data_IF_131402290888
#
_entry.id   IF_131402290888
#
_cell.length_a   1.000
_cell.length_b   1.000
_cell.length_c   1.000
_cell.angle_alpha   90.00
_cell.angle_beta   90.00
_cell.angle_gamma   90.00
#
_symmetry.space_group_name_H-M   'P 1'
#
loop_
_entity.id
_entity.type
_entity.pdbx_description
1 polymer ?
#
# COMPACT_ATOMS: atom_id res chain seq x y z
N UNK A 1 4.35 32.97 40.38
CA UNK A 1 4.92 31.56 39.53
C UNK A 1 4.19 31.97 38.08
N UNK A 2 4.63 32.71 36.95
CA UNK A 2 3.56 33.05 35.64
C UNK A 2 3.96 31.41 34.98
N UNK A 3 2.82 30.92 34.14
CA UNK A 3 2.56 30.16 33.68
C UNK A 3 3.17 30.57 32.16
N UNK A 4 4.28 29.72 31.24
CA UNK A 4 4.63 30.41 29.65
C UNK A 4 3.74 30.45 29.22
N UNK A 5 3.42 31.52 28.75
CA UNK A 5 2.55 31.41 27.67
C UNK A 5 3.03 30.87 26.00
N UNK A 6 2.03 30.02 26.35
CA UNK A 6 2.15 29.11 24.38
C UNK A 6 2.50 30.37 23.59
N UNK A 7 3.34 30.48 22.74
CA UNK A 7 4.07 31.03 21.73
C UNK A 7 3.24 30.84 20.16
N UNK A 8 1.91 31.24 19.81
CA UNK A 8 1.49 31.04 18.86
C UNK A 8 2.18 31.59 17.79
N UNK A 9 1.96 30.20 16.75
CA UNK A 9 2.83 30.54 15.41
C UNK A 9 2.18 31.73 14.12
N UNK A 10 2.88 32.81 14.01
CA UNK A 10 2.63 33.99 13.46
C UNK A 10 1.55 33.60 12.03
N UNK A 11 0.81 33.90 11.40
CA UNK A 11 0.43 33.92 10.82
C UNK A 11 0.76 34.50 9.44
N UNK A 12 1.18 35.94 9.95
CA UNK A 12 2.00 36.67 8.49
C UNK A 12 0.81 37.74 8.02
N UNK A 13 1.24 38.71 7.35
CA UNK A 13 0.35 39.70 6.98
C UNK A 13 0.30 39.93 5.21
N UNK A 14 -1.11 40.23 4.70
CA UNK A 14 -0.68 39.83 3.96
C UNK A 14 -0.27 41.86 3.06
N UNK A 15 0.45 41.36 2.13
CA UNK A 15 0.99 42.59 1.53
C UNK A 15 0.63 43.04 -0.20
N UNK A 16 0.80 44.31 -0.59
CA UNK A 16 0.59 44.04 -2.43
C UNK A 16 2.18 44.20 -2.51
N UNK A 17 2.27 43.63 -3.67
CA UNK A 17 3.77 44.12 -4.73
C UNK A 17 3.34 45.18 -5.60
N UNK A 18 4.08 45.80 -5.12
CA UNK A 18 4.23 47.08 -5.81
C UNK A 18 3.99 46.65 -7.76
N UNK A 19 3.92 47.38 -8.55
CA UNK A 19 3.73 47.48 -9.74
C UNK A 19 2.80 45.67 -10.54
N UNK A 20 2.23 45.03 -9.66
CA UNK A 20 1.83 43.58 -10.03
C UNK A 20 -0.06 43.52 -10.01
N UNK A 21 -0.49 44.66 -9.52
CA UNK A 21 -1.75 44.61 -9.38
C UNK A 21 -2.51 44.61 -10.71
N UNK A 22 -3.09 44.08 -11.48
CA UNK A 22 -3.72 44.58 -12.97
C UNK A 22 -5.35 45.41 -12.54
N UNK A 23 -5.57 45.39 -11.57
CA UNK A 23 -6.98 46.12 -10.78
C UNK A 23 -8.66 44.93 -11.18
N UNK A 24 -8.40 44.24 -10.90
CA UNK A 24 -9.21 42.88 -11.97
C UNK A 24 -10.51 43.05 -11.00
N UNK A 25 -10.82 44.43 -10.38
CA UNK A 25 -12.51 44.61 -9.71
C UNK A 25 -12.43 43.75 -8.45
N UNK A 26 -11.51 44.02 -7.67
CA UNK A 26 -12.11 44.17 -5.77
C UNK A 26 -11.85 42.73 -5.31
N UNK A 27 -11.47 41.66 -6.39
CA UNK A 27 -11.47 40.55 -5.78
C UNK A 27 -11.03 40.13 -4.03
N UNK A 28 -10.11 40.55 -3.91
CA UNK A 28 -9.54 40.47 -3.07
C UNK A 28 -10.12 41.02 -1.95
N UNK A 29 -11.23 42.23 -2.54
CA UNK A 29 -11.96 42.42 -0.76
C UNK A 29 -13.14 41.77 -0.65
N UNK A 30 -13.56 41.33 -1.92
CA UNK A 30 -15.14 40.44 -1.48
C UNK A 30 -14.66 38.83 -1.34
N UNK A 31 -13.63 38.83 -0.91
CA UNK A 31 -12.92 37.20 -0.56
C UNK A 31 -12.32 37.71 1.08
N UNK A 32 -12.14 39.10 1.80
CA UNK A 32 -11.55 39.19 3.10
C UNK A 32 -12.46 38.82 4.23
N UNK A 33 -12.42 37.94 5.14
CA UNK A 33 -13.80 37.64 5.84
C UNK A 33 -13.74 38.44 6.90
N UNK A 34 -12.72 39.73 7.34
CA UNK A 34 -12.82 40.52 8.58
C UNK A 34 -12.19 41.70 7.59
N UNK A 35 -13.00 42.15 6.53
CA UNK A 35 -12.96 43.56 5.66
C UNK A 35 -11.80 44.19 5.65
N UNK A 36 -10.77 44.07 5.73
CA UNK A 36 -9.44 44.40 5.77
C UNK A 36 -8.62 44.88 4.64
N UNK A 37 -9.57 44.84 3.37
CA UNK A 37 -9.03 45.01 2.54
C UNK A 37 -9.79 46.06 1.64
N UNK A 38 -9.04 47.58 1.34
CA UNK A 38 -10.07 48.47 0.43
C UNK A 38 -9.89 48.61 -0.44
N UNK A 39 -10.04 49.35 -1.75
CA UNK A 39 -10.24 49.48 -3.30
C UNK A 39 -9.54 51.67 -3.16
N UNK A 40 -8.26 51.55 -3.21
CA UNK A 40 -8.13 52.84 -3.82
C UNK A 40 -8.56 53.23 -4.98
N UNK A 41 -8.79 54.74 -5.48
CA UNK A 41 -9.32 55.61 -6.60
C UNK A 41 -8.55 54.71 -7.75
N UNK A 42 -7.58 54.16 -7.70
CA UNK A 42 -6.73 53.75 -9.03
C UNK A 42 -6.63 52.23 -8.86
N UNK A 43 -7.66 51.64 -7.68
CA UNK A 43 -8.08 50.61 -8.09
C UNK A 43 -6.91 49.27 -7.62
N UNK A 44 -6.04 49.96 -7.09
CA UNK A 44 -5.23 49.33 -5.87
C UNK A 44 -5.90 48.39 -4.38
N UNK A 45 -5.48 47.14 -3.83
CA UNK A 45 -5.70 47.11 -2.53
C UNK A 45 -5.38 47.55 -1.91
N UNK A 46 -5.26 48.06 -0.74
CA UNK A 46 -5.06 48.60 0.78
C UNK A 46 -5.70 47.72 1.01
N UNK A 47 -4.44 47.08 2.03
CA UNK A 47 -4.40 46.18 2.67
C UNK A 47 -4.54 46.62 4.34
N UNK A 48 -5.25 47.05 5.34
CA UNK A 48 -5.28 46.94 6.43
C UNK A 48 -4.42 46.09 7.53
N UNK A 49 -3.05 46.16 7.69
CA UNK A 49 -2.15 45.29 8.46
C UNK A 49 -2.77 44.76 9.61
N UNK A 50 -3.54 45.46 10.55
CA UNK A 50 -4.01 45.73 11.73
C UNK A 50 -5.40 44.72 12.03
N UNK A 51 -6.00 44.85 10.86
CA UNK A 51 -7.61 43.72 10.33
C UNK A 51 -6.86 42.59 10.16
N UNK A 52 -5.86 42.38 9.45
CA UNK A 52 -5.73 40.79 8.68
C UNK A 52 -5.34 40.06 9.64
N UNK A 53 -5.73 38.52 9.51
CA UNK A 53 -5.82 37.67 10.13
C UNK A 53 -4.96 36.37 9.54
N UNK A 54 -4.21 36.95 8.35
CA UNK A 54 -3.20 36.10 7.72
C UNK A 54 -3.99 35.06 7.20
N UNK A 55 -5.23 35.10 6.72
CA UNK A 55 -5.87 33.54 5.61
C UNK A 55 -5.56 33.04 4.70
N UNK A 56 -4.79 33.92 4.24
CA UNK A 56 -3.67 33.75 2.96
C UNK A 56 -5.31 34.00 1.32
N UNK A 57 -6.44 34.03 1.43
CA UNK A 57 -7.68 34.04 0.83
C UNK A 57 -7.13 34.87 -0.10
N UNK A 58 -6.52 36.03 0.02
CA UNK A 58 -6.67 36.78 -0.98
C UNK A 58 -5.47 36.51 -1.86
N UNK A 59 -4.40 36.39 -1.41
CA UNK A 59 -3.44 35.66 -2.51
C UNK A 59 -3.97 34.86 -2.93
N UNK A 60 -4.31 33.79 -2.99
CA UNK A 60 -5.29 32.80 -3.27
C UNK A 60 -6.42 33.23 -4.87
N UNK A 61 -7.18 34.20 -4.21
CA UNK A 61 -7.93 34.63 -5.70
C UNK A 61 -7.39 35.51 -6.06
N UNK A 62 -5.97 36.22 -5.93
CA UNK A 62 -5.17 37.10 -7.27
C UNK A 62 -4.96 36.56 -8.46
N UNK A 63 -5.30 36.83 -9.39
CA UNK A 63 -4.82 35.99 -11.14
C UNK A 63 -3.64 36.22 -11.11
N UNK A 64 -3.36 37.76 -11.04
CA UNK A 64 -2.09 38.06 -11.15
C UNK A 64 -0.80 37.73 -9.83
N UNK A 65 -1.10 37.21 -8.91
CA UNK A 65 -0.20 37.10 -7.63
C UNK A 65 0.62 38.71 -7.24
N UNK A 66 -0.31 39.12 -7.10
CA UNK A 66 0.08 40.46 -6.89
C UNK A 66 -0.07 40.70 -5.70
N UNK A 67 -0.38 39.81 -4.40
CA UNK A 67 -0.50 39.84 -3.11
C UNK A 67 0.51 38.55 -2.29
N UNK A 68 1.27 39.20 -1.59
CA UNK A 68 2.21 38.02 -0.97
C UNK A 68 2.15 38.35 0.54
N UNK A 69 2.68 37.38 1.25
CA UNK A 69 2.63 37.37 2.79
C UNK A 69 3.60 37.76 3.24
N UNK A 70 3.59 38.82 4.03
CA UNK A 70 5.27 39.41 4.53
C UNK A 70 4.95 38.80 6.27
N UNK A 71 6.27 38.46 6.76
CA UNK A 71 6.29 38.37 8.12
C UNK A 71 7.41 39.52 8.87
N UNK A 72 6.89 39.65 10.00
CA UNK A 72 7.94 40.57 10.20
C UNK A 72 8.78 40.00 10.89
N UNK A 73 10.07 41.20 11.11
CA UNK A 73 11.65 40.42 11.49
C UNK A 73 11.45 39.71 12.18
N UNK A 74 10.52 39.88 13.86
CA UNK A 74 10.40 39.58 15.09
C UNK A 74 9.67 38.23 14.36
N UNK A 75 9.15 37.74 13.66
CA UNK A 75 7.79 36.53 13.46
C UNK A 75 8.36 35.68 12.86
N UNK A 76 9.95 36.33 11.35
CA UNK A 76 10.77 35.57 10.82
C UNK A 76 11.79 34.50 11.82
N UNK A 77 12.47 35.54 13.19
CA UNK A 77 12.85 35.11 14.42
C UNK A 77 12.26 33.87 14.75
N UNK A 78 10.88 34.33 14.77
CA UNK A 78 9.97 32.95 15.41
C UNK A 78 9.80 31.50 14.56
N UNK A 79 9.60 31.90 13.51
CA UNK A 79 9.72 31.18 12.42
C UNK A 79 10.76 30.32 11.67
N UNK A 80 12.26 31.14 12.46
CA UNK A 80 13.14 30.52 12.09
C UNK A 80 13.69 29.31 12.96
N UNK A 81 13.34 29.82 14.72
CA UNK A 81 13.34 28.91 15.54
C UNK A 81 12.31 28.26 15.65
N UNK A 82 11.26 28.05 14.41
CA UNK A 82 10.56 26.81 14.40
C UNK A 82 10.92 26.29 13.23
N UNK A 83 11.49 25.85 12.24
CA UNK A 83 12.29 25.91 11.37
C UNK A 83 13.14 24.70 11.55
N UNK A 84 13.95 25.04 12.51
CA UNK A 84 14.94 23.97 13.41
C UNK A 84 14.37 22.77 13.92
N UNK A 85 13.09 23.26 14.01
CA UNK A 85 12.14 21.72 14.77
C UNK A 85 11.34 21.29 13.95
N UNK A 86 11.45 21.72 12.36
CA UNK A 86 10.23 21.48 11.39
C UNK A 86 11.67 21.13 10.00
N UNK A 87 12.81 20.62 10.43
CA UNK A 87 13.28 18.77 10.54
C UNK A 87 12.05 17.91 10.57
N UNK A 88 11.51 16.98 9.68
CA UNK A 88 10.92 15.96 9.89
C UNK A 88 11.10 15.11 10.92
N UNK A 89 11.59 15.53 11.95
CA UNK A 89 11.46 14.73 13.62
C UNK A 89 10.74 13.59 13.60
N UNK A 90 10.23 12.68 13.09
CA UNK A 90 9.42 11.53 13.32
C UNK A 90 8.58 11.56 14.65
N UNK A 91 7.48 12.20 14.74
CA UNK A 91 6.91 12.18 16.17
C UNK A 91 6.99 10.86 16.94
N UNK A 92 7.08 11.15 17.63
CA UNK A 92 7.26 9.72 19.12
C UNK A 92 6.42 8.60 18.40
N UNK A 93 5.43 8.53 17.82
CA UNK A 93 4.42 7.79 17.44
C UNK A 93 5.07 7.27 16.01
N UNK A 94 5.33 7.84 15.07
CA UNK A 94 6.09 7.37 14.08
C UNK A 94 7.38 6.62 14.41
N UNK A 95 8.22 7.17 15.46
CA UNK A 95 9.38 6.29 15.32
C UNK A 95 8.97 4.72 16.43
N UNK A 96 7.92 4.78 16.94
CA UNK A 96 7.26 3.51 18.33
C UNK A 96 7.04 2.61 17.01
N UNK A 97 6.03 3.26 15.73
CA UNK A 97 5.48 2.65 14.79
C UNK A 97 6.45 1.57 13.80
N UNK A 98 8.02 2.34 13.95
CA UNK A 98 9.24 1.86 13.02
C UNK A 98 9.91 0.85 14.04
N UNK A 99 9.79 0.88 14.89
CA UNK A 99 10.39 -0.21 15.78
C UNK A 99 9.62 -1.49 16.04
N UNK A 100 7.71 -1.25 16.08
CA UNK A 100 7.29 -2.60 15.97
C UNK A 100 7.28 -2.92 14.27
N UNK A 101 8.19 -2.38 13.38
CA UNK A 101 8.20 -2.90 11.89
C UNK A 101 9.29 -3.30 11.76
N UNK A 102 10.28 -2.97 12.13
CA UNK A 102 11.31 -3.50 11.96
C UNK A 102 11.74 -4.58 12.34
N UNK A 103 11.05 -5.54 12.54
CA UNK A 103 11.49 -6.70 12.62
C UNK A 103 11.00 -8.09 11.26
N UNK A 104 10.10 -6.99 10.84
CA UNK A 104 9.28 -7.66 9.74
C UNK A 104 10.14 -7.58 8.47
N UNK A 105 10.08 -8.50 7.59
CA UNK A 105 11.16 -8.49 6.59
C UNK A 105 10.82 -9.44 5.61
N UNK A 106 10.35 -9.48 4.61
CA UNK A 106 10.69 -10.31 2.90
C UNK A 106 9.55 -9.98 2.35
N UNK A 107 9.24 -10.60 1.08
CA UNK A 107 8.15 -10.52 0.28
C UNK A 107 7.68 -11.83 0.08
N UNK A 108 7.02 -12.47 0.28
CA UNK A 108 6.10 -13.31 0.28
C UNK A 108 5.08 -13.40 -0.70
N UNK A 109 5.05 -14.52 -1.67
CA UNK A 109 3.94 -15.15 -2.73
C UNK A 109 3.87 -16.22 -2.33
N UNK A 110 2.66 -16.18 -2.36
CA UNK A 110 1.44 -17.66 -2.30
C UNK A 110 1.06 -18.04 -3.50
N UNK A 111 1.68 -19.53 -3.30
CA UNK A 111 2.01 -20.11 -4.87
C UNK A 111 0.38 -21.05 -4.67
N UNK A 112 -0.81 -20.67 -5.69
CA UNK A 112 -1.68 -21.55 -5.37
C UNK A 112 -1.83 -22.37 -6.35
N UNK A 113 -1.95 -23.49 -5.75
CA UNK A 113 -2.01 -24.69 -5.77
C UNK A 113 -3.20 -25.78 -6.72
N UNK A 114 -3.29 -26.22 -7.76
CA UNK A 114 -4.69 -26.91 -7.98
C UNK A 114 -4.47 -28.09 -8.26
N UNK A 115 -4.41 -29.78 -7.91
CA UNK A 115 -4.26 -30.85 -7.98
C UNK A 115 -2.69 -30.56 -8.53
N UNK A 116 -2.13 -30.36 -7.54
CA UNK A 116 -0.04 -30.01 -8.17
C UNK A 116 0.38 -29.40 -9.09
N UNK A 117 -0.68 -28.74 -9.78
CA UNK A 117 -0.28 -28.12 -10.79
C UNK A 117 -0.47 -25.92 -10.00
N UNK A 118 0.49 -25.19 -10.53
CA UNK A 118 0.40 -23.82 -10.15
C UNK A 118 -0.11 -23.14 -10.71
N UNK A 119 -1.14 -22.43 -10.24
CA UNK A 119 -2.29 -21.21 -11.36
C UNK A 119 -0.79 -20.25 -11.63
N UNK A 120 -1.12 -20.00 -13.43
CA UNK A 120 -0.49 -18.92 -14.11
C UNK A 120 -0.39 -17.79 -12.85
N UNK A 121 -1.51 -17.06 -12.12
CA UNK A 121 -1.33 -16.41 -11.92
C UNK A 121 0.00 -16.08 -10.10
N UNK A 122 0.32 -17.16 -10.09
CA UNK A 122 1.11 -17.16 -9.22
C UNK A 122 2.79 -16.87 -9.60
N UNK A 123 3.04 -16.85 -10.90
CA UNK A 123 4.71 -16.94 -11.54
C UNK A 123 4.47 -15.64 -11.96
N UNK A 124 3.09 -14.56 -12.25
CA UNK A 124 3.17 -13.46 -12.91
C UNK A 124 3.53 -12.91 -11.24
N UNK A 125 3.07 -13.08 -10.08
CA UNK A 125 3.22 -12.53 -8.80
C UNK A 125 4.62 -12.74 -8.63
N UNK A 126 5.56 -13.84 -8.90
CA UNK A 126 6.78 -14.14 -8.24
C UNK A 126 7.35 -12.91 -8.78
N UNK A 127 7.14 -13.05 -10.59
CA UNK A 127 7.79 -11.55 -11.50
C UNK A 127 7.52 -10.07 -10.36
N UNK A 128 6.20 -9.93 -9.96
CA UNK A 128 6.02 -8.44 -9.35
C UNK A 128 6.51 -8.51 -7.91
N UNK A 129 6.26 -9.83 -7.26
CA UNK A 129 6.90 -9.77 -5.85
C UNK A 129 8.82 -9.57 -5.61
N UNK A 130 9.59 -9.95 -6.97
CA UNK A 130 10.47 -9.53 -7.38
C UNK A 130 11.19 -8.33 -7.41
N UNK A 131 10.22 -7.35 -8.18
CA UNK A 131 10.62 -6.01 -8.71
C UNK A 131 10.09 -5.24 -7.19
N UNK A 132 9.38 -6.17 -6.54
CA UNK A 132 9.48 -4.83 -4.78
C UNK A 132 10.37 -5.52 -4.20
N UNK A 133 10.81 -6.99 -4.18
CA UNK A 133 11.73 -7.22 -3.62
C UNK A 133 13.10 -6.50 -3.48
N UNK A 134 13.81 -6.68 -4.73
CA UNK A 134 14.62 -5.93 -5.54
C UNK A 134 14.80 -4.46 -4.72
N UNK A 135 13.53 -3.12 -4.90
CA UNK A 135 13.24 -2.25 -4.34
C UNK A 135 13.11 -2.13 -2.89
N UNK A 136 13.07 -3.00 -1.98
CA UNK A 136 13.38 -3.59 -0.62
C UNK A 136 14.70 -3.47 -0.41
N UNK A 137 15.25 -4.33 -1.06
CA UNK A 137 16.50 -5.26 -0.81
C UNK A 137 16.33 -6.04 0.37
N UNK A 138 15.21 -7.07 -0.14
CA UNK A 138 14.88 -7.96 0.66
C UNK A 138 14.76 -9.27 -0.15
N UNK A 139 15.13 -10.57 0.54
CA UNK A 139 14.69 -11.49 0.09
C UNK A 139 13.40 -11.90 -0.70
N UNK A 140 12.77 -12.38 -1.81
CA UNK A 140 11.58 -12.83 -2.14
C UNK A 140 11.53 -14.40 -1.42
N UNK A 141 10.35 -15.05 -1.69
CA UNK A 141 10.07 -16.26 -0.85
C UNK A 141 8.81 -16.90 -0.67
N UNK A 142 8.57 -17.76 -1.50
CA UNK A 142 7.39 -18.29 -2.55
C UNK A 142 7.13 -19.97 -1.10
N UNK A 143 5.49 -19.48 -0.74
CA UNK A 143 4.90 -20.13 0.01
C UNK A 143 4.03 -21.32 -0.80
N UNK A 144 4.21 -22.32 -0.09
CA UNK A 144 3.60 -23.31 -1.38
C UNK A 144 2.83 -24.53 -0.23
N UNK A 145 1.63 -24.67 -0.38
CA UNK A 145 0.67 -25.60 0.72
C UNK A 145 0.67 -26.42 0.01
N UNK A 146 0.30 -27.77 -0.17
CA UNK A 146 -0.25 -29.14 -0.55
C UNK A 146 0.24 -30.15 -0.75
N UNK A 147 -0.03 -31.47 -1.54
CA UNK A 147 0.30 -32.59 -0.98
C UNK A 147 1.37 -33.63 -2.23
N UNK A 148 2.37 -33.97 -2.04
CA UNK A 148 3.14 -34.09 -3.11
C UNK A 148 3.75 -32.92 -3.63
N UNK A 149 3.69 -31.17 -3.73
CA UNK A 149 3.98 -30.40 -3.91
C UNK A 149 5.50 -29.75 -4.09
N UNK A 150 6.24 -31.05 -4.15
CA UNK A 150 7.97 -30.47 -4.09
C UNK A 150 8.41 -30.19 -5.13
N UNK A 151 8.34 -30.44 -6.56
CA UNK A 151 8.39 -29.80 -7.73
C UNK A 151 8.06 -28.54 -8.06
N UNK A 152 6.96 -27.98 -7.20
CA UNK A 152 6.80 -26.68 -7.33
C UNK A 152 7.42 -25.54 -6.46
N UNK A 153 8.25 -26.23 -5.61
CA UNK A 153 9.80 -25.59 -5.51
C UNK A 153 10.76 -24.81 -6.20
N UNK A 154 10.77 -26.26 -7.10
CA UNK A 154 12.06 -26.40 -8.34
C UNK A 154 12.00 -24.90 -9.50
N UNK A 155 10.03 -25.00 -9.36
CA UNK A 155 9.54 -24.00 -10.85
C UNK A 155 9.25 -22.71 -9.78
N UNK A 156 9.47 -22.08 -8.75
CA UNK A 156 9.58 -21.45 -7.93
C UNK A 156 10.36 -20.50 -8.09
N UNK A 157 11.48 -21.62 -8.08
CA UNK A 157 12.92 -20.80 -8.12
C UNK A 157 13.19 -20.45 -9.29
N UNK A 158 13.09 -21.01 -10.29
CA UNK A 158 13.57 -21.04 -11.74
C UNK A 158 12.82 -19.68 -12.03
N UNK A 159 11.29 -19.30 -11.44
CA UNK A 159 10.83 -17.79 -11.60
C UNK A 159 11.39 -16.75 -10.41
N UNK A 160 12.33 -16.86 -10.18
CA UNK A 160 13.16 -16.09 -9.55
C UNK A 160 12.55 -15.67 -7.92
N UNK A 161 11.81 -16.96 -7.58
CA UNK A 161 12.28 -16.64 -5.58
C UNK A 161 13.84 -17.42 -5.49
N UNK A 162 13.88 -16.72 -4.29
CA UNK A 162 15.27 -16.95 -3.30
C UNK A 162 14.96 -18.00 -2.23
N UNK A 163 13.55 -18.02 -1.66
CA UNK A 163 13.53 -18.88 -0.69
C UNK A 163 11.77 -19.85 -0.90
N UNK A 164 11.75 -20.98 -0.63
CA UNK A 164 10.63 -21.61 -0.54
C UNK A 164 9.90 -22.30 0.50
N UNK A 165 8.82 -21.85 0.98
CA UNK A 165 8.48 -22.27 2.33
C UNK A 165 7.35 -23.65 1.71
N UNK A 166 7.77 -24.67 2.55
CA UNK A 166 7.08 -25.79 1.68
C UNK A 166 6.32 -26.67 2.86
N UNK A 167 4.79 -26.88 2.68
CA UNK A 167 4.19 -27.85 3.39
C UNK A 167 3.35 -28.94 2.61
N UNK A 168 4.31 -29.84 2.70
CA UNK A 168 3.44 -31.06 1.86
C UNK A 168 2.70 -31.93 3.20
N UNK A 169 1.66 -32.23 2.87
CA UNK A 169 0.68 -32.94 3.52
C UNK A 169 -0.54 -33.61 2.99
N UNK A 170 -0.96 -34.84 3.12
CA UNK A 170 -2.20 -35.23 2.44
C UNK A 170 -3.70 -34.43 2.94
N UNK A 171 -3.41 -33.89 4.05
CA UNK A 171 -4.48 -33.12 4.18
C UNK A 171 -4.48 -31.69 3.55
N UNK A 172 -3.83 -31.73 3.00
CA UNK A 172 -3.55 -29.91 1.58
C UNK A 172 -4.13 -30.53 0.68
N UNK A 173 -4.12 -32.05 -0.01
CA UNK A 173 -4.86 -32.63 -1.33
C UNK A 173 -6.00 -31.37 -1.98
N UNK A 174 -6.95 -31.14 -1.25
CA UNK A 174 -8.11 -30.74 -1.69
C UNK A 174 -8.18 -29.42 -0.72
N UNK A 175 -8.08 -28.38 -1.62
CA UNK A 175 -8.39 -26.70 -1.00
C UNK A 175 -9.74 -26.54 0.19
N UNK A 176 -8.79 -26.35 1.09
CA UNK A 176 -10.30 -26.22 2.25
C UNK A 176 -9.43 -25.52 3.26
N UNK A 177 -10.49 -24.10 3.88
CA UNK A 177 -9.99 -22.50 3.87
C UNK A 177 -9.09 -22.77 5.52
N UNK A 178 -10.36 -23.40 6.11
CA UNK A 178 -9.46 -23.91 7.43
C UNK A 178 -7.98 -24.13 7.69
N UNK A 179 -7.69 -25.42 7.08
CA UNK A 179 -6.28 -25.85 6.85
C UNK A 179 -5.34 -25.16 6.37
N UNK A 180 -5.75 -23.99 5.06
CA UNK A 180 -4.61 -23.70 4.72
C UNK A 180 -4.64 -22.00 5.22
N UNK A 181 -5.48 -21.66 6.09
CA UNK A 181 -5.67 -20.55 7.27
C UNK A 181 -4.77 -20.76 8.16
N UNK A 182 -4.62 -21.93 8.63
CA UNK A 182 -4.06 -22.26 9.68
C UNK A 182 -2.58 -22.62 9.54
N UNK A 183 -2.35 -22.94 8.46
CA UNK A 183 -1.05 -22.90 8.07
C UNK A 183 -0.05 -21.80 7.44
N UNK A 184 -1.03 -20.73 6.66
CA UNK A 184 -0.44 -19.33 6.41
C UNK A 184 -0.38 -18.55 7.82
N UNK A 185 -1.17 -18.87 8.60
CA UNK A 185 -1.30 -17.88 9.92
C UNK A 185 0.40 -18.40 10.85
N UNK A 186 0.32 -19.85 10.97
CA UNK A 186 1.57 -20.46 11.56
C UNK A 186 3.19 -19.94 10.56
N UNK A 187 3.29 -19.77 9.37
CA UNK A 187 4.35 -19.47 8.83
C UNK A 187 3.96 -17.82 9.35
N UNK A 188 3.33 -17.11 8.83
CA UNK A 188 3.24 -15.53 9.85
C UNK A 188 4.14 -15.40 10.65
N UNK A 189 3.55 -16.00 11.58
CA UNK A 189 3.40 -16.05 13.18
C UNK A 189 5.06 -16.22 13.00
N UNK A 190 5.45 -17.42 12.78
CA UNK A 190 7.05 -17.68 13.14
C UNK A 190 8.21 -16.65 12.15
N UNK A 191 7.71 -16.41 10.99
CA UNK A 191 8.81 -15.70 10.21
C UNK A 191 8.96 -14.13 10.09
N UNK A 192 7.14 -13.56 10.28
CA UNK A 192 7.03 -12.29 10.12
C UNK A 192 7.28 -11.53 8.74
N UNK A 193 6.62 -11.96 7.88
CA UNK A 193 6.96 -11.67 6.09
C UNK A 193 6.60 -9.71 6.44
N UNK A 194 7.42 -9.18 5.51
CA UNK A 194 6.65 -7.88 5.42
C UNK A 194 5.43 -7.54 4.61
N UNK A 195 5.61 -8.23 3.70
CA UNK A 195 4.97 -7.86 2.49
C UNK A 195 3.72 -9.55 2.24
N UNK A 196 2.64 -9.79 2.26
CA UNK A 196 1.85 -11.07 1.86
C UNK A 196 1.50 -10.83 0.01
N UNK A 197 1.75 -11.54 -0.87
CA UNK A 197 0.90 -11.61 -2.24
C UNK A 197 -0.01 -12.62 -2.37
N UNK A 198 -1.13 -12.69 -2.64
CA UNK A 198 -2.03 -13.56 -3.19
C UNK A 198 -2.77 -13.22 -4.38
N UNK A 199 -3.06 -14.58 -5.67
CA UNK A 199 -3.81 -14.24 -6.77
C UNK A 199 -5.05 -13.67 -6.56
N UNK A 200 -5.81 -13.16 -6.71
CA UNK A 200 -7.37 -12.90 -6.90
C UNK A 200 -8.18 -13.49 -7.57
N UNK A 201 -8.01 -15.15 -7.48
CA UNK A 201 -8.37 -16.46 -7.48
C UNK A 201 -9.68 -16.60 -6.88
N UNK A 202 -10.66 -17.58 -6.94
CA UNK A 202 -11.58 -17.81 -6.11
C UNK A 202 -10.97 -18.69 -4.53
N UNK A 203 -9.89 -18.93 -4.84
CA UNK A 203 -8.84 -19.60 -3.88
C UNK A 203 -8.55 -18.59 -3.02
N UNK A 204 -7.59 -17.48 -4.00
CA UNK A 204 -6.53 -16.29 -3.05
C UNK A 204 -7.49 -15.18 -2.40
N UNK A 205 -8.75 -14.98 -3.00
CA UNK A 205 -10.31 -13.99 -2.30
C UNK A 205 -10.30 -14.53 -1.01
N UNK A 206 -11.10 -16.06 -1.00
CA UNK A 206 -11.27 -16.85 -0.11
C UNK A 206 -10.10 -16.62 1.40
N UNK A 207 -8.88 -17.28 0.87
CA UNK A 207 -7.63 -17.20 2.01
C UNK A 207 -7.40 -16.01 2.53
N UNK A 208 -7.00 -15.06 1.38
CA UNK A 208 -6.53 -13.46 1.82
C UNK A 208 -7.30 -12.85 2.65
N UNK A 209 -9.04 -12.92 2.62
CA UNK A 209 -10.08 -12.17 3.54
C UNK A 209 -9.77 -13.32 4.99
N UNK A 210 -9.64 -14.77 4.82
CA UNK A 210 -9.76 -15.41 6.22
C UNK A 210 -7.88 -14.88 6.88
N UNK A 211 -7.16 -15.04 6.21
CA UNK A 211 -5.55 -14.65 6.63
C UNK A 211 -5.33 -13.29 7.34
N UNK A 212 -6.32 -12.11 6.65
CA UNK A 212 -6.12 -10.71 6.97
C UNK A 212 -6.70 -10.37 8.64
N UNK A 213 -8.06 -10.89 8.80
CA UNK A 213 -8.70 -11.08 10.06
C UNK A 213 -8.02 -12.00 11.08
N UNK A 214 -7.66 -12.71 11.11
CA UNK A 214 -6.92 -13.92 11.80
C UNK A 214 -5.70 -12.75 12.54
N UNK A 215 -4.79 -12.68 11.47
CA UNK A 215 -3.31 -11.83 11.72
C UNK A 215 -3.77 -10.07 11.90
N UNK A 216 -5.03 -9.87 11.59
CA UNK A 216 -5.45 -8.41 12.04
C UNK A 216 -4.95 -7.23 11.59
N UNK A 217 -4.48 -7.61 10.12
CA UNK A 217 -3.85 -6.59 9.00
C UNK A 217 -4.78 -6.10 8.34
N UNK A 218 -4.20 -5.38 7.53
CA UNK A 218 -4.92 -4.60 6.09
C UNK A 218 -4.95 -5.27 4.98
N UNK A 219 -5.74 -5.93 3.87
CA UNK A 219 -5.62 -6.39 3.06
C UNK A 219 -6.25 -5.39 1.84
N UNK A 220 -5.62 -5.03 0.79
CA UNK A 220 -6.41 -4.43 -0.90
C UNK A 220 -6.53 -5.83 -1.61
N UNK A 221 -7.99 -6.31 -2.13
CA UNK A 221 -8.41 -6.92 -3.29
C UNK A 221 -8.53 -6.44 -4.65
N UNK A 222 -8.09 -7.75 -5.48
CA UNK A 222 -8.10 -7.09 -6.63
C UNK A 222 -6.92 -5.45 -7.26
N UNK A 223 -6.17 -5.80 -6.59
CA UNK A 223 -4.83 -4.71 -7.34
C UNK A 223 -4.27 -5.10 -8.77
N UNK A 224 -4.13 -4.04 -9.31
CA UNK A 224 -3.38 -3.83 -10.53
C UNK A 224 -2.13 -3.14 -11.20
N UNK A 225 -1.50 -2.66 -9.83
CA UNK A 225 -0.42 -1.91 -9.86
C UNK A 225 0.29 -1.97 -8.22
N UNK A 226 1.47 -2.15 -8.20
CA UNK A 226 2.27 -2.61 -6.82
C UNK A 226 3.21 -2.00 -7.37
N UNK A 227 3.99 -0.88 -5.74
CA UNK A 227 4.48 0.40 -5.55
C UNK A 227 5.26 0.34 -4.37
N UNK A 228 6.28 1.24 -3.95
CA UNK A 228 7.11 1.47 -3.01
C UNK A 228 7.19 2.47 -2.99
N UNK A 229 6.71 3.09 -2.03
CA UNK A 229 6.60 4.53 -1.62
C UNK A 229 8.30 4.72 -0.47
N UNK A 230 8.27 5.95 -0.69
CA UNK A 230 9.65 6.34 0.11
C UNK A 230 10.06 5.80 1.79
N UNK A 231 8.68 6.15 2.12
CA UNK A 231 8.67 5.12 3.41
C UNK A 231 8.66 3.47 3.97
N UNK A 232 8.98 3.28 2.47
CA UNK A 232 8.67 1.73 2.25
C UNK A 232 7.23 0.32 2.78
N UNK A 233 6.17 1.17 2.42
CA UNK A 233 5.14 1.16 2.17
C UNK A 233 4.65 0.81 1.25
N UNK A 234 3.64 -0.58 0.85
CA UNK A 234 3.43 -0.81 -0.21
C UNK A 234 2.07 -0.24 -0.77
N UNK A 235 2.13 0.56 -2.13
CA UNK A 235 1.35 1.11 -2.55
C UNK A 235 0.71 0.44 -3.67
N UNK A 236 -1.02 0.21 -3.20
CA UNK A 236 -1.81 -1.29 -3.72
C UNK A 236 -3.15 0.17 -4.49
N UNK A 237 -2.31 -0.03 -5.89
CA UNK A 237 -3.33 0.56 -6.74
C UNK A 237 -4.34 -0.25 -6.93
N UNK A 238 -5.49 -0.51 -7.04
CA UNK A 238 -6.73 -1.21 -7.17
C UNK A 238 -7.82 -0.01 -8.09
N UNK A 239 -8.86 -0.88 -9.26
CA UNK A 239 -10.35 0.22 -9.95
C UNK A 239 -10.77 0.02 -7.86
N UNK A 240 -11.65 1.28 -7.87
CA UNK A 240 -13.17 1.10 -6.99
C UNK A 240 -14.14 1.63 -8.19
N UNK A 241 -15.44 1.32 -7.34
CA UNK A 241 -16.44 2.18 -8.36
C UNK A 241 -16.52 1.69 -9.34
N UNK A 242 -16.86 0.04 -9.54
CA UNK A 242 -16.79 -0.60 -11.11
C UNK A 242 -15.71 -0.10 -12.34
N UNK A 243 -14.40 0.40 -11.72
CA UNK A 243 -13.25 0.96 -12.56
C UNK A 243 -13.26 2.46 -12.94
N UNK A 244 -14.17 2.94 -12.07
CA UNK A 244 -14.11 4.56 -13.04
C UNK A 244 -13.08 5.73 -11.89
N UNK A 245 -13.37 5.26 -10.85
CA UNK A 245 -11.87 5.50 -9.73
C UNK A 245 -10.67 4.20 -9.62
N UNK A 246 -9.47 5.24 -9.88
CA UNK A 246 -8.27 4.15 -9.44
C UNK A 246 -8.12 4.51 -8.21
N UNK A 247 -7.82 4.15 -7.20
CA UNK A 247 -7.07 4.48 -5.87
C UNK A 247 -6.39 3.56 -5.20
N UNK A 248 -4.96 4.03 -4.81
CA UNK A 248 -3.69 4.26 -4.34
C UNK A 248 -3.97 4.02 -2.74
N UNK A 249 -4.14 2.51 -1.65
CA UNK A 249 -4.53 2.10 -0.63
C UNK A 249 -2.88 1.77 -0.05
N UNK A 250 -2.87 2.27 1.03
CA UNK A 250 -1.47 2.01 1.70
C UNK A 250 -2.11 1.65 3.26
N UNK A 251 -1.17 0.79 3.92
CA UNK A 251 -1.29 0.33 5.75
C UNK A 251 0.19 0.78 6.10
N UNK A 252 0.05 1.58 6.80
CA UNK A 252 1.26 1.96 7.16
C UNK A 252 1.13 2.14 8.71
N UNK A 253 0.29 0.70 9.70
CA UNK A 253 -0.09 0.43 10.63
C UNK A 253 0.29 -0.55 11.15
N UNK A 254 -0.02 -1.95 10.11
CA UNK A 254 -0.21 -3.11 10.70
C UNK A 254 0.64 -4.36 9.54
N UNK A 255 1.24 -5.04 9.87
CA UNK A 255 1.88 -5.84 9.16
C UNK A 255 1.46 -7.44 9.93
N UNK A 256 1.75 -8.31 8.22
CA UNK A 256 2.03 -8.00 6.75
C UNK A 256 1.24 -7.09 6.23
N UNK A 257 1.53 -6.62 5.26
CA UNK A 257 0.64 -6.16 4.26
C UNK A 257 0.35 -7.08 3.51
N UNK A 258 -0.80 -7.27 2.70
CA UNK A 258 -1.14 -8.10 2.39
C UNK A 258 -2.23 -7.75 0.76
N UNK A 259 -1.97 -8.06 -0.50
CA UNK A 259 -2.46 -7.54 -1.37
C UNK A 259 -2.88 -8.81 -2.50
N UNK A 260 -3.92 -9.07 -2.61
CA UNK A 260 -4.69 -10.31 -3.64
C UNK A 260 -4.42 -9.31 -5.03
N UNK A 261 -3.59 -9.79 -6.50
CA UNK A 261 -3.63 -9.49 -7.83
C UNK A 261 -4.32 -9.97 -8.78
N UNK A 262 -5.12 -9.07 -9.57
CA UNK A 262 -6.06 -9.63 -10.61
C UNK A 262 -5.24 -10.76 -11.75
N UNK A 263 -5.46 -11.94 -11.88
CA UNK A 263 -4.63 -12.35 -12.76
C UNK A 263 -4.23 -11.80 -13.93
N UNK A 264 -3.76 -11.98 -14.97
CA UNK A 264 -3.06 -11.20 -16.05
C UNK A 264 -2.34 -9.84 -16.24
N UNK A 265 -2.61 -9.38 -15.03
CA UNK A 265 -2.13 -7.59 -14.85
C UNK A 265 -0.52 -7.57 -15.35
N UNK A 266 0.03 -8.32 -14.19
CA UNK A 266 1.35 -8.58 -14.21
C UNK A 266 2.26 -9.61 -15.38
N UNK A 267 3.26 -8.91 -15.74
CA UNK A 267 4.18 -9.51 -16.95
C UNK A 267 4.20 -10.63 -16.74
N UNK A 268 4.54 -11.79 -16.91
CA UNK A 268 5.34 -13.14 -16.50
C UNK A 268 6.84 -12.72 -16.93
N UNK A 269 7.63 -13.40 -15.59
CA UNK A 269 8.93 -13.37 -15.85
C UNK A 269 9.29 -14.23 -16.48
N UNK A 270 10.61 -14.24 -17.04
CA UNK A 270 11.41 -15.29 -18.39
C UNK A 270 11.98 -16.48 -17.01
N UNK A 271 11.24 -17.54 -17.11
CA UNK A 271 12.33 -18.74 -16.49
C UNK A 271 13.79 -18.78 -16.66
N UNK A 272 14.57 -18.80 -15.49
CA UNK A 272 16.16 -18.78 -15.44
C UNK A 272 16.21 -20.13 -15.09
N UNK A 273 16.74 -20.74 -15.88
CA UNK A 273 17.26 -22.22 -16.09
C UNK A 273 18.78 -21.97 -15.28
N UNK A 274 18.32 -23.01 -14.25
CA UNK A 274 19.18 -23.00 -13.06
C UNK A 274 19.61 -22.34 -11.78
N UNK A 275 18.33 -21.50 -11.59
CA UNK A 275 18.18 -20.58 -10.25
C UNK A 275 17.97 -22.12 -9.12
N UNK A 276 18.84 -21.86 -8.05
CA UNK A 276 18.86 -22.75 -6.75
C UNK A 276 18.57 -21.59 -5.47
N UNK A 277 17.37 -21.97 -5.08
CA UNK A 277 17.12 -21.69 -4.09
C UNK A 277 16.91 -22.14 -2.46
N UNK A 278 16.36 -21.48 -1.37
CA UNK A 278 16.94 -22.44 -0.05
C UNK A 278 15.16 -22.64 0.24
N UNK A 279 15.10 -24.22 0.14
CA UNK A 279 14.02 -24.86 0.22
C UNK A 279 13.88 -24.92 1.91
N UNK A 280 12.34 -24.56 2.44
CA UNK A 280 12.33 -24.72 3.94
C UNK A 280 10.77 -25.33 3.91
N UNK A 281 11.63 -26.57 4.19
CA UNK A 281 10.38 -27.99 4.58
C UNK A 281 9.80 -27.91 6.15
N UNK A 282 8.56 -27.16 6.24
CA UNK A 282 7.83 -27.22 7.61
C UNK A 282 7.04 -28.14 7.89
N UNK A 283 6.67 -28.96 9.09
CA UNK A 283 5.91 -29.80 9.27
C UNK A 283 5.39 -29.05 10.43
N UNK A 284 3.88 -28.88 9.84
CA UNK A 284 2.54 -28.50 10.77
C UNK A 284 1.54 -29.57 10.39
N UNK A 285 1.19 -29.84 12.00
CA UNK A 285 0.36 -31.08 12.13
C UNK A 285 -0.86 -30.53 12.36
N UNK A 286 -1.95 -30.70 11.73
CA UNK A 286 -3.69 -30.56 11.76
C UNK A 286 -4.05 -31.94 11.21
N UNK A 287 -5.00 -31.95 12.63
CA UNK A 287 -5.78 -33.23 12.57
C UNK A 287 -6.97 -33.39 12.04
N UNK A 288 -7.18 -34.54 10.70
CA UNK A 288 -8.05 -34.09 10.07
C UNK A 288 -10.00 -34.49 10.95
N UNK A 289 -9.76 -34.89 11.91
CA UNK A 289 -11.18 -34.66 13.06
C UNK A 289 -11.23 -33.25 13.79
N UNK A 290 -10.31 -31.90 13.29
CA UNK A 290 -10.67 -31.24 14.11
C UNK A 290 -10.80 -29.94 12.83
N UNK A 291 -11.41 -30.79 11.35
CA UNK A 291 -11.29 -30.28 10.48
C UNK A 291 -13.21 -30.38 10.18
N UNK A 292 -13.85 -29.18 10.30
CA UNK A 292 -15.51 -29.08 10.03
C UNK A 292 -16.21 -29.42 8.69
N UNK A 293 -15.27 -29.27 7.36
CA UNK A 293 -15.22 -29.09 5.97
C UNK A 293 -14.78 -30.45 5.50
N UNK A 294 -16.17 -30.87 5.12
CA UNK A 294 -15.39 -32.35 3.97
C UNK A 294 -15.98 -32.25 2.63
N UNK A 295 -14.49 -32.54 1.57
CA UNK A 295 -14.93 -32.22 -0.11
C UNK A 295 -15.96 -33.97 -0.39
N UNK A 296 -17.22 -33.89 -0.84
CA UNK A 296 -17.54 -35.00 -0.88
C UNK A 296 -17.17 -35.09 -2.35
N UNK A 297 -17.26 -34.11 -3.40
CA UNK A 297 -16.55 -34.88 -4.92
C UNK A 297 -16.47 -33.33 -5.79
N UNK A 298 -14.86 -33.57 -6.26
CA UNK A 298 -14.66 -32.68 -6.76
C UNK A 298 -15.41 -32.83 -8.42
N UNK A 299 -16.17 -32.03 -8.73
CA UNK A 299 -16.93 -32.35 -10.06
C UNK A 299 -16.03 -31.14 -11.19
N UNK A 300 -14.43 -31.44 -12.08
CA UNK A 300 -14.29 -30.70 -13.06
C UNK A 300 -15.02 -30.81 -14.32
N UNK A 301 -15.55 -29.69 -14.93
CA UNK A 301 -16.29 -29.80 -15.96
C UNK A 301 -15.40 -29.80 -17.01
N UNK A 302 -14.70 -30.87 -17.29
CA UNK A 302 -13.68 -30.91 -18.28
C UNK A 302 -14.38 -31.98 -19.20
N UNK A 303 -16.11 -31.60 -19.44
CA UNK A 303 -16.69 -32.53 -20.10
C UNK A 303 -17.07 -31.61 -21.92
N UNK A 304 -16.17 -31.51 -22.59
CA UNK A 304 -16.12 -31.47 -24.27
C UNK A 304 -15.12 -30.54 -24.97
N UNK A 305 -14.94 -31.41 -25.97
CA UNK A 305 -13.47 -30.71 -26.65
C UNK A 305 -14.26 -29.56 -27.67
N UNK A 306 -15.34 -29.25 -27.43
CA UNK A 306 -16.37 -27.61 -28.06
C UNK A 306 -16.28 -26.81 -26.98
N UNK A 307 -16.29 -27.14 -25.79
CA UNK A 307 -16.69 -25.68 -24.83
C UNK A 307 -15.29 -24.67 -24.70
N UNK A 308 -15.47 -23.42 -25.19
CA UNK A 308 -14.29 -22.90 -24.34
C UNK A 308 -14.59 -22.64 -23.14
N UNK A 309 -13.32 -22.25 -22.20
CA UNK A 309 -13.23 -22.14 -21.33
C UNK A 309 -12.74 -20.59 -21.14
N UNK A 310 -14.36 -19.88 -20.59
CA UNK A 310 -14.58 -18.42 -20.91
C UNK A 310 -13.27 -17.84 -19.76
N UNK A 311 -12.91 -18.46 -18.69
CA UNK A 311 -11.68 -17.70 -17.79
C UNK A 311 -10.58 -17.89 -18.40
N UNK A 312 -10.24 -18.53 -19.53
CA UNK A 312 -8.92 -18.98 -20.30
C UNK A 312 -8.97 -18.52 -21.83
N UNK A 313 -10.35 -18.20 -22.29
CA UNK A 313 -10.05 -17.65 -23.72
C UNK A 313 -9.36 -16.57 -23.68
N UNK A 314 -8.61 -16.32 -25.13
CA UNK A 314 -7.79 -14.95 -25.16
C UNK A 314 -8.87 -14.12 -26.34
N UNK A 315 -9.89 -14.39 -26.47
CA UNK A 315 -11.08 -13.66 -26.75
C UNK A 315 -12.05 -14.12 -26.79
#
# INVERSE_FOLDING_TARGET
MNEPQKVKKPRGKARIITGKCIACGARCQSVCPVDGVEMSAEGEPLIATEKCIGCVKCVKVCPAGALEMFYTAEELLIIASFSQVNGDEPDEDELERRRRVAPYRGVWVFIEQNAGEAARVSWELTGAGRELADTLGVQLSAVIIGDQVGHLAQEAFSFGADNAYLISQPVFSQYRTEPYLEAMVYLIEKYQPEVVLMGATGMGRDLAGAVATRVKTGLTADCTGLGIDAKRNLMQTRPAFGGNIMATIMCDKFRPQMATVRPHVMPMPQPLANASGKLIEESFSISESDIFTRVLQVITDKGGKDRVDVAGAEF
#
